data_IF_494245468987
#
_entry.id   IF_494245468987
#
_cell.length_a   1.000
_cell.length_b   1.000
_cell.length_c   1.000
_cell.angle_alpha   90.00
_cell.angle_beta   90.00
_cell.angle_gamma   90.00
#
_symmetry.space_group_name_H-M   'P 1'
#
loop_
_entity.id
_entity.type
_entity.pdbx_description
1 polymer ?
#
# COMPACT_ATOMS: atom_id res chain seq x y z
N UNK A 1 -14.19 -23.96 -10.55
CA UNK A 1 -13.53 -22.90 -11.21
C UNK A 1 -12.61 -22.86 -12.14
N UNK A 2 -12.33 -22.63 -13.12
CA UNK A 2 -11.03 -22.07 -13.80
C UNK A 2 -10.35 -20.86 -13.36
N UNK A 3 -8.93 -21.43 -13.03
CA UNK A 3 -8.03 -20.44 -12.42
C UNK A 3 -8.09 -19.01 -13.39
N UNK A 4 -8.33 -19.39 -14.65
CA UNK A 4 -8.20 -17.89 -15.39
C UNK A 4 -9.78 -17.13 -15.21
N UNK A 5 -10.48 -17.61 -14.84
CA UNK A 5 -12.26 -16.84 -14.80
C UNK A 5 -12.00 -16.83 -13.18
N UNK A 6 -11.20 -16.78 -12.33
CA UNK A 6 -10.90 -15.82 -10.93
C UNK A 6 -10.08 -15.42 -10.74
N UNK A 7 -9.17 -15.15 -11.62
CA UNK A 7 -8.05 -14.00 -12.01
C UNK A 7 -9.31 -12.85 -13.04
N UNK A 8 -9.67 -13.25 -13.85
CA UNK A 8 -10.44 -12.08 -14.73
C UNK A 8 -11.33 -11.18 -13.22
N UNK A 9 -12.14 -11.97 -12.73
CA UNK A 9 -13.02 -11.41 -12.06
C UNK A 9 -12.45 -10.98 -10.85
N UNK A 10 -11.21 -11.06 -10.77
CA UNK A 10 -10.35 -10.28 -9.90
C UNK A 10 -10.06 -8.57 -10.38
N UNK A 11 -9.25 -9.26 -11.69
CA UNK A 11 -8.95 -7.74 -12.58
C UNK A 11 -10.34 -6.77 -12.51
N UNK A 12 -11.11 -7.03 -12.99
CA UNK A 12 -12.60 -6.54 -13.41
C UNK A 12 -12.84 -5.65 -12.02
N UNK A 13 -13.00 -6.03 -10.82
CA UNK A 13 -12.44 -4.97 -9.56
C UNK A 13 -11.51 -4.56 -9.60
N UNK A 14 -9.63 -4.37 -9.89
CA UNK A 14 -8.90 -3.71 -9.91
C UNK A 14 -8.52 -3.93 -9.15
N UNK A 15 -8.72 -5.48 -7.80
CA UNK A 15 -7.69 -6.14 -7.36
C UNK A 15 -6.96 -6.90 -7.82
N UNK A 16 -5.81 -6.36 -7.99
CA UNK A 16 -4.49 -6.78 -8.70
C UNK A 16 -3.58 -7.71 -7.73
N UNK A 17 -3.59 -7.71 -6.75
CA UNK A 17 -3.08 -8.23 -5.54
C UNK A 17 -3.93 -9.53 -5.35
N UNK A 18 -5.03 -9.58 -5.70
CA UNK A 18 -5.65 -10.84 -5.04
C UNK A 18 -5.74 -11.88 -6.48
N UNK A 19 -5.60 -11.30 -7.32
CA UNK A 19 -5.67 -11.92 -9.11
C UNK A 19 -4.08 -12.40 -8.81
N UNK A 20 -3.32 -11.78 -7.97
CA UNK A 20 -1.81 -13.10 -8.07
C UNK A 20 -1.99 -14.16 -7.26
N UNK A 21 -2.84 -13.71 -6.03
CA UNK A 21 -2.86 -14.81 -4.76
C UNK A 21 -3.75 -15.65 -5.80
N UNK A 22 -4.80 -15.87 -6.35
CA UNK A 22 -5.36 -16.65 -7.03
C UNK A 22 -4.10 -17.39 -8.42
N UNK A 23 -3.23 -16.78 -8.54
CA UNK A 23 -2.73 -17.52 -9.75
C UNK A 23 -1.05 -18.20 -8.45
N UNK A 24 -0.81 -17.69 -7.77
CA UNK A 24 0.10 -18.53 -6.17
C UNK A 24 -0.96 -20.06 -6.24
N UNK A 25 -2.17 -19.76 -5.86
CA UNK A 25 -3.06 -20.79 -5.49
C UNK A 25 -3.12 -21.86 -6.76
N UNK A 26 -2.93 -21.54 -7.52
CA UNK A 26 -2.68 -22.64 -8.79
C UNK A 26 -1.56 -23.12 -8.66
N UNK A 27 -0.39 -22.67 -8.21
CA UNK A 27 1.14 -23.35 -8.20
C UNK A 27 1.46 -23.99 -6.58
N UNK A 28 0.84 -23.88 -5.41
CA UNK A 28 0.62 -24.37 -4.42
C UNK A 28 -0.03 -25.63 -4.63
N UNK A 29 -1.40 -25.72 -5.30
CA UNK A 29 -2.13 -26.57 -5.74
C UNK A 29 -0.87 -28.03 -6.41
N UNK A 30 -0.42 -26.95 -7.35
CA UNK A 30 0.51 -28.14 -8.61
C UNK A 30 1.27 -28.87 -7.58
N UNK A 31 1.88 -28.34 -6.35
CA UNK A 31 2.91 -28.88 -5.69
C UNK A 31 2.39 -30.00 -4.32
N UNK A 32 1.50 -29.34 -3.88
CA UNK A 32 0.64 -30.37 -3.24
C UNK A 32 -0.08 -31.78 -4.00
N UNK A 33 -0.26 -31.58 -5.08
CA UNK A 33 -0.59 -32.84 -6.46
C UNK A 33 0.97 -33.36 -6.46
N UNK A 34 1.97 -32.70 -6.96
CA UNK A 34 3.27 -33.63 -6.24
C UNK A 34 3.10 -34.21 -5.56
N UNK A 35 2.85 -34.14 -4.19
CA UNK A 35 2.95 -34.35 -3.17
C UNK A 35 2.08 -36.00 -2.86
N UNK A 36 1.06 -35.71 -2.90
CA UNK A 36 0.01 -36.35 -3.19
C UNK A 36 0.01 -38.00 -4.18
N UNK A 37 0.78 -37.39 -5.27
CA UNK A 37 1.19 -38.68 -6.75
C UNK A 37 2.17 -39.16 -6.48
N UNK A 38 3.53 -38.30 -5.65
CA UNK A 38 4.88 -38.62 -5.32
C UNK A 38 5.26 -39.19 -6.69
N UNK A 39 5.32 -38.90 -7.46
CA UNK A 39 5.82 -39.07 -8.83
C UNK A 39 6.93 -39.95 -9.00
N UNK A 40 8.21 -39.56 -8.23
CA UNK A 40 8.85 -40.30 -7.49
C UNK A 40 9.05 -41.84 -7.21
N UNK A 41 8.09 -41.88 -7.00
CA UNK A 41 7.52 -43.72 -6.39
C UNK A 41 6.91 -44.37 -7.80
N UNK A 42 6.26 -43.41 -8.39
CA UNK A 42 5.42 -44.41 -9.46
C UNK A 42 6.77 -44.31 -10.83
N UNK A 43 7.59 -43.76 -10.84
CA UNK A 43 8.98 -43.81 -11.42
C UNK A 43 9.50 -44.87 -11.81
N UNK A 44 9.63 -45.85 -10.11
CA UNK A 44 9.95 -46.82 -10.17
C UNK A 44 9.62 -47.99 -10.48
N UNK A 45 8.51 -48.07 -10.97
CA UNK A 45 7.47 -49.16 -11.24
C UNK A 45 7.03 -49.00 -12.97
N UNK A 46 8.04 -49.67 -13.78
CA UNK A 46 7.28 -50.17 -14.83
C UNK A 46 5.52 -50.39 -15.63
N UNK A 47 4.97 -50.66 -14.63
CA UNK A 47 3.61 -51.14 -14.60
C UNK A 47 2.97 -49.42 -14.64
N UNK A 48 3.30 -48.41 -13.74
CA UNK A 48 2.99 -47.05 -13.02
C UNK A 48 3.29 -46.08 -14.19
N UNK A 49 3.99 -46.40 -15.25
CA UNK A 49 4.38 -45.62 -16.65
C UNK A 49 3.33 -44.70 -16.73
N UNK A 50 2.04 -45.20 -17.19
CA UNK A 50 0.70 -44.64 -17.97
C UNK A 50 0.17 -43.33 -17.08
N UNK A 51 0.57 -43.61 -15.74
CA UNK A 51 -0.07 -43.07 -13.94
C UNK A 51 0.60 -41.68 -14.43
N UNK A 52 2.10 -42.22 -13.98
CA UNK A 52 3.22 -40.80 -14.43
C UNK A 52 3.08 -39.98 -15.27
N UNK A 53 3.10 -40.41 -16.81
CA UNK A 53 2.41 -39.77 -18.37
C UNK A 53 1.46 -38.88 -17.84
N UNK A 54 0.81 -39.23 -17.27
CA UNK A 54 -0.75 -38.37 -16.99
C UNK A 54 -0.59 -37.31 -15.28
N UNK A 55 0.16 -37.75 -14.65
CA UNK A 55 0.81 -37.02 -13.87
C UNK A 55 1.35 -35.87 -14.08
N UNK A 56 2.43 -36.45 -14.88
CA UNK A 56 3.68 -35.28 -15.42
C UNK A 56 2.73 -34.37 -16.29
N UNK A 57 2.05 -35.09 -17.45
CA UNK A 57 1.25 -33.50 -18.06
C UNK A 57 0.58 -33.03 -17.42
N UNK A 58 -0.20 -33.61 -16.41
CA UNK A 58 -0.97 -32.23 -15.70
C UNK A 58 -0.94 -31.40 -15.06
N UNK A 59 1.31 -31.49 -14.54
CA UNK A 59 1.79 -30.69 -14.15
C UNK A 59 2.00 -29.56 -14.83
N UNK A 60 2.54 -29.86 -15.88
CA UNK A 60 3.43 -28.96 -16.92
C UNK A 60 2.35 -28.44 -17.65
N UNK A 61 1.01 -28.74 -18.13
CA UNK A 61 -0.19 -28.10 -18.40
C UNK A 61 -0.53 -27.03 -17.64
N UNK A 62 -0.91 -27.53 -15.89
CA UNK A 62 -1.17 -26.73 -15.18
C UNK A 62 -0.04 -25.26 -14.93
N UNK A 63 1.08 -25.43 -14.63
CA UNK A 63 2.13 -24.99 -14.49
C UNK A 63 2.50 -23.80 -15.71
N UNK A 64 2.38 -23.93 -17.29
CA UNK A 64 1.87 -23.49 -18.48
C UNK A 64 1.12 -22.04 -18.02
N UNK A 65 0.03 -22.54 -18.17
CA UNK A 65 -1.16 -22.05 -17.52
C UNK A 65 -1.36 -20.69 -16.59
N UNK A 66 -0.23 -21.66 -15.41
CA UNK A 66 0.01 -20.54 -14.55
C UNK A 66 0.87 -18.99 -14.75
N UNK A 67 2.32 -19.85 -15.47
CA UNK A 67 2.99 -19.03 -16.29
C UNK A 67 2.46 -17.75 -16.81
N UNK A 68 1.60 -18.43 -17.93
CA UNK A 68 0.90 -17.62 -18.94
C UNK A 68 -0.23 -16.65 -18.70
N UNK A 69 -0.25 -16.79 -17.15
CA UNK A 69 -1.28 -16.02 -16.22
C UNK A 69 -0.84 -14.66 -15.25
N UNK A 70 0.43 -15.39 -15.32
CA UNK A 70 1.78 -14.23 -14.33
C UNK A 70 2.63 -13.46 -15.72
N UNK A 71 2.53 -13.71 -16.65
CA UNK A 71 2.89 -12.91 -17.48
C UNK A 71 2.97 -11.36 -17.50
N UNK A 72 1.49 -10.59 -17.34
CA UNK A 72 1.11 -9.46 -17.24
C UNK A 72 2.21 -8.67 -15.78
N UNK A 73 2.10 -9.66 -14.47
CA UNK A 73 2.98 -9.34 -13.72
C UNK A 73 4.75 -9.41 -13.53
N UNK A 74 4.79 -10.63 -13.69
CA UNK A 74 5.99 -11.22 -13.52
C UNK A 74 6.27 -11.73 -15.14
N UNK A 75 6.69 -10.73 -15.75
CA UNK A 75 7.04 -11.17 -17.53
C UNK A 75 8.48 -11.79 -17.69
N UNK A 76 9.17 -11.58 -17.20
CA UNK A 76 10.58 -12.08 -17.42
C UNK A 76 10.76 -13.55 -16.36
N UNK A 77 10.13 -13.63 -15.45
CA UNK A 77 9.49 -15.02 -14.58
C UNK A 77 8.68 -15.84 -15.47
N UNK A 78 7.89 -15.63 -16.18
CA UNK A 78 7.04 -16.29 -16.65
C UNK A 78 8.07 -16.63 -17.99
N UNK A 79 8.15 -16.09 -18.44
CA UNK A 79 9.47 -16.57 -20.04
C UNK A 79 10.02 -17.47 -19.25
N UNK A 80 10.84 -17.04 -18.18
CA UNK A 80 12.00 -18.04 -17.54
C UNK A 80 10.93 -20.00 -17.54
N UNK A 81 9.68 -19.45 -17.20
CA UNK A 81 9.24 -20.85 -16.15
C UNK A 81 8.79 -21.46 -17.89
N UNK A 82 8.38 -20.96 -18.65
CA UNK A 82 7.75 -21.65 -20.11
C UNK A 82 9.09 -22.43 -20.82
N UNK A 83 10.36 -21.19 -20.77
CA UNK A 83 11.41 -21.93 -21.12
C UNK A 83 12.30 -23.20 -21.50
N UNK A 84 11.62 -22.76 -19.52
CA UNK A 84 12.50 -24.23 -18.68
C UNK A 84 11.25 -25.62 -19.49
N UNK A 85 10.18 -25.45 -19.30
CA UNK A 85 8.98 -26.11 -20.06
C UNK A 85 8.94 -26.44 -21.33
N UNK A 86 10.11 -26.12 -22.38
CA UNK A 86 9.81 -26.03 -23.66
C UNK A 86 8.62 -25.48 -24.61
N UNK A 87 8.11 -24.79 -23.89
CA UNK A 87 6.63 -23.89 -24.49
C UNK A 87 6.59 -22.42 -24.68
N UNK A 88 5.49 -22.07 -25.15
CA UNK A 88 5.40 -20.65 -25.04
C UNK A 88 4.26 -20.18 -24.25
N UNK A 89 4.13 -18.65 -24.24
CA UNK A 89 2.37 -18.30 -23.62
C UNK A 89 1.66 -18.68 -24.39
N UNK A 90 0.67 -19.06 -23.35
CA UNK A 90 -1.03 -19.19 -24.43
C UNK A 90 -1.42 -17.33 -24.81
N UNK A 91 -2.27 -17.78 -25.44
CA UNK A 91 -3.30 -16.70 -25.62
C UNK A 91 -4.00 -16.71 -24.61
N UNK A 92 -5.00 -15.56 -24.24
CA UNK A 92 -5.80 -15.36 -22.82
C UNK A 92 -6.98 -16.40 -23.14
N UNK A 93 -7.18 -16.71 -24.24
CA UNK A 93 -8.74 -16.96 -24.80
C UNK A 93 -8.45 -18.48 -24.79
N UNK A 94 -7.45 -19.40 -24.99
CA UNK A 94 -6.96 -20.46 -25.01
C UNK A 94 -6.47 -21.35 -23.05
N UNK A 95 -6.72 -19.96 -22.04
CA UNK A 95 -6.38 -20.11 -20.85
C UNK A 95 -7.30 -21.41 -20.13
N UNK A 96 -8.36 -21.29 -20.44
CA UNK A 96 -9.74 -22.25 -20.11
C UNK A 96 -9.72 -23.54 -20.63
N UNK A 97 -9.10 -23.87 -21.78
CA UNK A 97 -8.58 -24.97 -22.46
C UNK A 97 -7.06 -26.14 -21.84
N UNK A 98 -7.89 -27.11 -21.42
CA UNK A 98 -6.76 -27.94 -21.16
C UNK A 98 -6.79 -29.38 -22.32
N UNK A 99 -5.35 -29.74 -22.44
CA UNK A 99 -4.42 -30.56 -23.24
C UNK A 99 -3.77 -29.81 -24.85
N UNK A 100 -3.62 -28.98 -24.47
CA UNK A 100 -2.72 -27.73 -25.52
C UNK A 100 -1.37 -27.91 -25.66
N UNK A 101 -0.45 -28.43 -24.34
CA UNK A 101 0.40 -28.33 -24.22
C UNK A 101 1.17 -29.70 -25.41
N UNK A 102 2.44 -28.81 -26.00
CA UNK A 102 2.61 -30.27 -27.34
C UNK A 102 3.34 -31.36 -26.90
N UNK A 103 2.66 -32.15 -27.65
CA UNK A 103 3.80 -33.61 -27.37
C UNK A 103 5.13 -33.92 -28.14
N UNK A 104 5.83 -34.44 -27.24
CA UNK A 104 7.22 -34.73 -28.30
C UNK A 104 8.01 -33.26 -27.98
N UNK A 105 7.74 -32.52 -26.90
CA UNK A 105 8.51 -31.81 -26.12
C UNK A 105 9.49 -32.06 -25.19
N UNK A 106 10.77 -31.44 -25.05
CA UNK A 106 11.45 -31.74 -23.92
C UNK A 106 11.79 -30.65 -23.09
N UNK A 107 11.06 -31.08 -21.43
CA UNK A 107 11.97 -30.14 -20.43
C UNK A 107 13.30 -29.98 -20.29
N UNK A 108 13.71 -29.07 -19.69
CA UNK A 108 14.89 -28.88 -19.93
C UNK A 108 15.93 -29.67 -18.81
N UNK A 109 17.11 -30.21 -19.13
CA UNK A 109 17.78 -31.22 -18.62
C UNK A 109 18.03 -30.69 -16.89
N UNK A 110 18.52 -29.37 -16.86
CA UNK A 110 18.97 -28.57 -15.72
C UNK A 110 18.21 -27.50 -15.70
N UNK A 111 17.52 -27.30 -14.67
CA UNK A 111 16.69 -26.36 -14.13
C UNK A 111 17.09 -25.41 -13.54
N UNK A 112 17.00 -23.67 -14.04
CA UNK A 112 17.40 -22.91 -13.53
C UNK A 112 16.51 -22.09 -11.95
N UNK A 113 16.98 -21.58 -11.36
CA UNK A 113 16.53 -20.88 -9.95
C UNK A 113 15.70 -19.88 -10.26
N UNK A 114 14.72 -19.75 -10.23
CA UNK A 114 13.44 -18.80 -10.59
C UNK A 114 13.80 -17.81 -9.53
N UNK A 115 13.32 -18.04 -8.39
CA UNK A 115 13.98 -16.96 -7.70
C UNK A 115 15.03 -17.39 -6.27
N UNK A 116 16.23 -16.70 -6.54
CA UNK A 116 17.05 -17.22 -5.50
C UNK A 116 16.76 -16.58 -4.75
N UNK A 117 16.90 -16.84 -3.22
CA UNK A 117 17.24 -16.82 -1.72
C UNK A 117 17.92 -14.98 -1.62
N UNK A 118 16.94 -14.02 -1.61
CA UNK A 118 17.48 -12.78 -1.62
C UNK A 118 18.60 -12.72 -0.35
N UNK A 119 19.74 -12.22 -0.23
CA UNK A 119 20.67 -12.66 1.17
C UNK A 119 20.00 -11.29 1.54
N UNK A 120 19.61 -11.40 2.93
CA UNK A 120 18.96 -9.70 3.72
C UNK A 120 19.88 -8.89 3.73
N UNK A 121 21.41 -9.02 3.81
CA UNK A 121 22.79 -7.94 3.97
C UNK A 121 22.70 -7.16 2.19
N UNK A 122 22.62 -7.99 1.51
CA UNK A 122 22.84 -7.53 -0.04
C UNK A 122 21.76 -6.76 -0.75
N UNK A 123 20.34 -7.11 -0.03
CA UNK A 123 18.99 -6.00 -0.18
C UNK A 123 18.79 -4.83 0.68
N UNK A 124 19.72 -5.64 1.83
CA UNK A 124 19.46 -3.53 2.73
C UNK A 124 20.16 -2.86 1.88
N UNK A 125 21.47 -2.85 1.53
CA UNK A 125 22.42 -2.23 0.52
C UNK A 125 21.72 -1.81 -0.52
N UNK A 126 21.26 -2.42 -1.19
CA UNK A 126 20.64 -2.29 -2.76
C UNK A 126 18.98 -1.01 -2.17
N UNK A 127 18.48 -1.50 -1.25
CA UNK A 127 17.39 -0.52 -0.33
C UNK A 127 17.97 0.53 -0.32
N UNK A 128 19.65 0.71 0.45
CA UNK A 128 19.85 1.87 0.53
C UNK A 128 19.87 2.50 -0.09
N UNK A 129 20.73 2.46 -1.69
CA UNK A 129 21.17 2.73 -2.64
C UNK A 129 19.97 3.26 -2.95
N UNK A 130 18.87 2.90 -3.57
CA UNK A 130 17.80 3.25 -4.15
C UNK A 130 16.82 4.10 -3.33
N UNK A 131 16.89 4.17 -1.77
CA UNK A 131 16.42 5.33 -0.85
C UNK A 131 17.56 6.13 -1.24
N UNK A 132 18.99 6.28 -1.15
CA UNK A 132 19.44 7.62 -1.22
C UNK A 132 19.43 8.37 -2.48
N UNK A 133 19.59 7.37 -3.33
CA UNK A 133 18.94 8.34 -5.29
C UNK A 133 17.90 8.83 -5.04
N UNK A 134 16.92 8.29 -4.37
CA UNK A 134 15.32 8.54 -4.43
C UNK A 134 15.58 10.01 -3.18
N UNK A 135 15.90 10.17 -2.16
CA UNK A 135 16.19 11.17 -1.52
C UNK A 135 17.31 12.55 -1.66
N UNK A 136 17.76 12.38 -2.73
CA UNK A 136 18.72 12.91 -3.34
C UNK A 136 17.75 13.94 -4.84
N UNK A 137 17.22 12.79 -5.15
CA UNK A 137 15.96 13.11 -6.22
C UNK A 137 15.39 14.62 -5.67
N UNK A 138 14.75 13.61 -4.56
CA UNK A 138 13.53 14.60 -3.83
C UNK A 138 13.97 15.75 -3.09
N UNK A 139 15.39 15.64 -2.73
CA UNK A 139 16.27 16.73 -2.30
C UNK A 139 16.35 18.17 -3.36
N UNK A 140 16.71 17.40 -4.43
CA UNK A 140 16.99 18.07 -5.88
C UNK A 140 15.99 18.83 -5.94
N UNK A 141 14.60 17.91 -6.47
CA UNK A 141 13.04 18.66 -6.41
C UNK A 141 12.64 19.80 -5.39
N UNK A 142 12.67 19.70 -4.32
CA UNK A 142 12.98 20.80 -3.27
C UNK A 142 13.33 21.78 -3.29
N UNK A 143 14.49 21.74 -3.48
CA UNK A 143 15.26 22.92 -3.82
C UNK A 143 15.18 24.08 -4.75
N UNK A 144 14.47 22.74 -5.77
CA UNK A 144 14.30 23.39 -7.68
C UNK A 144 12.73 24.45 -7.17
N UNK A 145 11.73 23.87 -6.39
CA UNK A 145 10.05 24.47 -6.17
C UNK A 145 11.13 25.82 -4.99
N UNK A 146 11.60 25.34 -3.96
CA UNK A 146 12.25 26.60 -2.77
C UNK A 146 13.02 27.75 -3.98
N UNK A 147 13.48 27.54 -4.63
CA UNK A 147 14.36 28.54 -5.51
C UNK A 147 13.06 29.38 -6.42
N UNK A 148 11.76 28.15 -6.80
CA UNK A 148 10.78 28.72 -7.94
C UNK A 148 10.08 29.74 -6.95
N UNK A 149 9.81 29.57 -5.47
CA UNK A 149 9.04 30.25 -4.13
C UNK A 149 9.13 31.49 -3.91
N UNK A 150 11.10 31.95 -4.10
CA UNK A 150 12.19 32.83 -3.43
C UNK A 150 12.11 32.44 -2.33
N UNK A 151 12.06 31.06 -1.70
CA UNK A 151 12.38 30.95 -0.17
C UNK A 151 13.96 30.25 -0.25
N UNK A 152 14.44 30.62 1.04
CA UNK A 152 15.90 30.19 1.34
C UNK A 152 16.24 28.58 1.09
N UNK A 153 16.66 27.79 0.09
CA UNK A 153 17.04 26.46 -0.12
C UNK A 153 17.58 25.58 0.98
N UNK A 154 18.10 26.05 1.94
CA UNK A 154 19.04 25.78 3.15
C UNK A 154 18.25 25.57 3.61
N UNK A 155 17.02 26.02 4.47
CA UNK A 155 16.39 26.30 5.78
C UNK A 155 16.55 24.99 6.38
N UNK A 156 16.51 23.47 5.74
CA UNK A 156 16.03 21.99 6.14
C UNK A 156 16.94 21.20 6.00
N UNK A 157 18.01 21.08 6.75
CA UNK A 157 18.65 19.60 6.55
C UNK A 157 18.12 18.54 7.53
N UNK A 158 17.55 17.50 7.35
CA UNK A 158 17.50 16.55 8.21
C UNK A 158 18.17 15.32 8.00
N UNK A 159 19.10 15.17 9.20
CA UNK A 159 19.85 14.34 9.01
C UNK A 159 19.68 12.61 9.56
N UNK A 160 20.35 12.09 8.78
CA UNK A 160 20.70 10.59 8.69
C UNK A 160 19.79 9.25 9.46
N UNK A 161 19.11 8.73 8.86
CA UNK A 161 18.65 7.42 9.81
C UNK A 161 18.53 6.53 8.92
N UNK A 162 19.17 5.11 9.37
CA UNK A 162 18.99 3.59 8.60
C UNK A 162 17.81 2.86 9.16
N UNK A 163 17.30 1.76 8.29
CA UNK A 163 16.57 0.67 8.74
C UNK A 163 15.09 1.12 9.57
N UNK A 164 14.30 -0.01 9.33
CA UNK A 164 13.83 -0.58 8.05
C UNK A 164 12.51 -0.90 9.13
N UNK A 165 11.34 -0.79 7.83
CA UNK A 165 10.44 -1.83 7.46
C UNK A 165 8.73 -1.67 7.47
N UNK A 166 8.64 -2.65 6.64
CA UNK A 166 6.69 -2.83 6.45
C UNK A 166 5.64 -1.58 5.95
N UNK A 167 5.09 -1.93 4.70
CA UNK A 167 4.02 -1.36 4.08
C UNK A 167 4.56 -0.21 3.39
N UNK A 168 4.66 -0.50 1.89
CA UNK A 168 4.72 0.97 0.94
C UNK A 168 3.57 0.29 -0.09
N UNK A 169 2.56 1.10 0.03
CA UNK A 169 1.54 1.50 -0.96
C UNK A 169 0.95 2.75 -0.17
N UNK A 170 1.37 4.45 0.07
CA UNK A 170 1.28 5.25 0.48
C UNK A 170 2.97 6.15 0.66
N UNK A 171 3.29 6.91 -0.28
CA UNK A 171 4.33 7.41 0.09
C UNK A 171 4.01 8.77 1.15
N UNK A 172 4.39 8.06 2.43
CA UNK A 172 3.75 8.96 3.78
C UNK A 172 5.13 9.05 4.12
N UNK A 173 6.03 10.34 4.23
CA UNK A 173 7.46 10.80 4.73
C UNK A 173 7.45 10.62 6.13
N UNK A 174 8.12 9.12 6.51
CA UNK A 174 7.95 8.62 7.91
C UNK A 174 8.53 9.76 8.75
N UNK A 175 8.09 10.04 9.69
CA UNK A 175 8.48 11.05 10.60
C UNK A 175 9.37 10.22 12.05
N UNK A 176 10.72 10.68 12.47
CA UNK A 176 11.12 9.77 13.32
C UNK A 176 10.07 9.59 14.92
N UNK A 177 10.29 8.37 14.79
CA UNK A 177 10.00 7.89 16.40
C UNK A 177 10.13 8.27 17.56
N UNK A 178 8.49 8.75 17.93
CA UNK A 178 8.37 9.60 19.18
C UNK A 178 7.98 8.56 20.26
N UNK A 179 8.63 9.08 21.72
CA UNK A 179 7.93 8.19 22.78
C UNK A 179 6.59 8.12 23.14
N UNK A 180 6.36 6.74 24.07
CA UNK A 180 4.92 7.23 24.47
C UNK A 180 4.58 8.31 25.18
N UNK A 181 5.84 8.79 26.16
CA UNK A 181 5.97 10.01 26.50
C UNK A 181 5.66 11.16 25.92
N UNK A 182 5.84 10.96 25.26
CA UNK A 182 6.03 12.51 23.97
C UNK A 182 4.41 12.58 23.67
N UNK A 183 3.90 11.21 23.24
CA UNK A 183 2.24 11.07 22.60
C UNK A 183 1.13 10.80 23.35
N UNK A 184 2.00 10.64 25.18
CA UNK A 184 0.89 10.69 26.22
C UNK A 184 1.33 12.28 26.97
N UNK A 185 1.84 13.14 26.54
CA UNK A 185 2.04 14.64 26.43
C UNK A 185 1.10 15.73 25.69
N UNK A 186 0.49 15.31 25.10
CA UNK A 186 -0.68 15.28 24.02
C UNK A 186 -2.04 14.92 24.42
N UNK A 187 -2.66 16.30 24.67
CA UNK A 187 -3.94 16.08 24.75
C UNK A 187 -4.83 16.29 23.74
N UNK A 188 -5.38 14.84 23.23
CA UNK A 188 -6.19 14.55 21.90
C UNK A 188 -7.97 14.53 22.85
N UNK A 189 -8.93 15.20 22.15
CA UNK A 189 -10.16 14.99 22.36
C UNK A 189 -11.36 15.55 21.33
N UNK A 190 -12.02 14.81 21.31
CA UNK A 190 -13.41 15.06 20.36
C UNK A 190 -14.26 16.04 21.03
N UNK A 191 -14.68 16.87 19.86
CA UNK A 191 -15.38 17.95 20.15
C UNK A 191 -16.43 18.22 19.75
N UNK A 192 -17.66 18.95 19.59
CA UNK A 192 -18.43 19.43 19.00
C UNK A 192 -18.39 20.88 18.20
N UNK A 193 -18.34 21.35 17.36
CA UNK A 193 -18.45 22.74 16.93
C UNK A 193 -19.94 22.98 16.96
N UNK A 194 -20.28 24.39 17.88
CA UNK A 194 -21.20 24.96 18.24
C UNK A 194 -21.55 26.42 17.01
N UNK A 195 -20.16 26.85 16.78
CA UNK A 195 -19.79 28.02 15.87
C UNK A 195 -18.76 27.77 14.83
N UNK A 196 -19.33 28.72 13.95
CA UNK A 196 -17.92 28.15 13.17
C UNK A 196 -18.35 30.05 11.87
N UNK A 197 -17.32 30.40 11.75
CA UNK A 197 -17.46 31.71 11.48
C UNK A 197 -16.02 31.86 10.21
N UNK A 198 -16.06 32.58 8.62
CA UNK A 198 -14.90 32.94 8.24
C UNK A 198 -14.18 33.75 8.91
N UNK A 199 -12.48 33.83 8.87
CA UNK A 199 -12.07 34.92 9.51
C UNK A 199 -11.97 36.02 8.25
N UNK A 200 -12.48 37.14 9.27
CA UNK A 200 -12.19 38.36 7.93
C UNK A 200 -10.53 38.54 7.95
N UNK A 201 -10.49 38.96 6.37
CA UNK A 201 -9.13 39.05 6.19
C UNK A 201 -8.23 37.67 5.24
N UNK A 202 -8.80 36.44 5.72
CA UNK A 202 -8.08 35.27 5.57
C UNK A 202 -9.35 34.46 4.16
N UNK A 203 -8.47 33.78 3.17
CA UNK A 203 -9.40 33.44 2.32
C UNK A 203 -9.10 31.71 2.47
N UNK A 204 -8.29 31.43 3.95
CA UNK A 204 -7.94 30.26 4.11
C UNK A 204 -8.39 29.45 5.36
N UNK A 205 -8.24 30.88 6.02
CA UNK A 205 -9.00 30.36 8.21
C UNK A 205 -10.89 30.47 7.76
N UNK A 206 -10.79 29.12 8.72
CA UNK A 206 -12.13 29.03 9.53
C UNK A 206 -11.60 29.58 10.83
N UNK A 207 -13.29 29.80 11.71
CA UNK A 207 -12.79 29.88 13.24
C UNK A 207 -13.82 29.32 13.94
N UNK A 208 -13.67 27.95 14.44
CA UNK A 208 -14.49 27.45 14.78
C UNK A 208 -14.31 27.37 16.67
N UNK A 209 -15.49 27.68 17.40
CA UNK A 209 -15.92 27.52 18.80
C UNK A 209 -16.58 26.01 18.60
N UNK A 210 -15.40 25.26 19.75
CA UNK A 210 -15.73 23.88 19.79
C UNK A 210 -15.20 23.45 21.15
N UNK A 211 -16.60 22.93 21.57
CA UNK A 211 -16.91 22.11 22.41
C UNK A 211 -16.66 20.87 23.05
N UNK A 212 -15.73 20.68 24.73
CA UNK A 212 -14.80 19.71 24.89
C UNK A 212 -15.61 19.03 26.01
N UNK A 213 -17.21 18.54 26.11
CA UNK A 213 -18.05 18.94 27.70
C UNK A 213 -17.98 19.78 28.32
N UNK A 214 -17.34 20.31 29.16
CA UNK A 214 -17.60 21.42 29.97
C UNK A 214 -17.27 22.76 29.28
N UNK A 215 -16.12 22.85 28.57
CA UNK A 215 -15.00 23.61 28.11
C UNK A 215 -15.59 23.70 26.39
N UNK A 216 -14.98 25.36 26.15
CA UNK A 216 -15.70 25.55 25.00
C UNK A 216 -13.96 26.24 24.39
N UNK A 217 -13.57 26.10 23.51
CA UNK A 217 -12.38 26.46 23.11
C UNK A 217 -12.52 27.11 21.54
N UNK A 218 -11.77 28.18 21.47
CA UNK A 218 -11.48 29.45 19.82
C UNK A 218 -10.45 28.14 19.28
N UNK A 219 -10.64 27.73 17.92
CA UNK A 219 -9.44 26.98 17.14
C UNK A 219 -10.00 27.41 15.33
N UNK A 220 -8.70 28.27 15.54
CA UNK A 220 -8.66 28.60 13.92
C UNK A 220 -7.88 27.52 12.74
N UNK A 221 -8.51 27.18 11.68
CA UNK A 221 -8.25 26.44 11.12
C UNK A 221 -8.08 26.75 9.27
N UNK A 222 -7.27 26.19 8.52
CA UNK A 222 -6.53 26.25 7.79
C UNK A 222 -7.63 25.18 6.20
N UNK A 223 -8.64 25.19 6.87
CA UNK A 223 -9.42 24.20 6.14
C UNK A 223 -11.17 25.12 5.09
N UNK A 224 -11.28 26.30 5.05
CA UNK A 224 -12.17 27.00 4.28
C UNK A 224 -12.34 26.58 2.74
N UNK A 225 -10.83 26.33 2.67
CA UNK A 225 -11.06 25.89 1.12
C UNK A 225 -12.14 24.21 0.85
N UNK A 226 -11.96 23.70 1.56
CA UNK A 226 -13.12 22.13 1.90
C UNK A 226 -14.25 22.46 2.45
N UNK A 227 -14.04 23.19 3.64
CA UNK A 227 -15.50 23.14 4.58
C UNK A 227 -16.24 24.58 4.43
N UNK A 228 -17.43 24.64 4.09
CA UNK A 228 -17.75 26.01 4.86
C UNK A 228 -18.40 26.27 6.57
N UNK A 229 -18.74 27.34 6.71
CA UNK A 229 -18.99 27.62 8.09
C UNK A 229 -20.34 26.65 8.67
N UNK A 230 -21.58 26.59 7.55
CA UNK A 230 -22.50 26.03 7.65
C UNK A 230 -22.31 24.29 7.86
N UNK A 231 -21.25 24.01 7.21
CA UNK A 231 -21.12 22.18 7.29
C UNK A 231 -20.42 22.18 8.57
N UNK A 232 -19.50 23.10 8.66
CA UNK A 232 -18.74 22.76 10.13
C UNK A 232 -19.47 22.80 11.85
N UNK A 233 -20.64 23.55 11.66
CA UNK A 233 -21.65 23.47 12.86
C UNK A 233 -22.29 22.01 13.01
N UNK A 234 -22.37 21.44 14.23
CA UNK A 234 -22.91 19.97 14.93
C UNK A 234 -21.93 19.44 14.42
N UNK A 235 -20.61 19.53 13.83
CA UNK A 235 -19.77 18.01 13.77
C UNK A 235 -19.03 17.81 14.98
N UNK A 236 -19.05 16.69 14.69
CA UNK A 236 -17.66 16.04 16.19
C UNK A 236 -16.41 15.76 15.62
N UNK A 237 -15.07 16.64 15.86
CA UNK A 237 -14.12 16.64 15.26
C UNK A 237 -12.96 16.19 16.75
N UNK A 238 -12.14 15.77 15.90
CA UNK A 238 -10.56 15.42 16.73
C UNK A 238 -9.75 16.73 16.74
N UNK A 239 -9.45 17.29 18.15
CA UNK A 239 -8.29 18.21 18.40
C UNK A 239 -7.88 17.79 19.35
N UNK A 240 -6.53 18.57 19.17
CA UNK A 240 -5.01 18.66 20.15
C UNK A 240 -5.92 19.50 21.21
N UNK A 241 -6.18 19.89 22.32
CA UNK A 241 -6.38 21.12 23.50
C UNK A 241 -5.27 21.33 24.24
N UNK A 242 -4.21 20.90 24.46
CA UNK A 242 -3.28 21.34 25.20
C UNK A 242 -1.91 22.04 24.34
N UNK A 243 -2.04 22.15 23.01
CA UNK A 243 -0.83 23.14 22.75
C UNK A 243 -0.63 24.64 23.23
N UNK A 244 -0.03 25.15 23.35
CA UNK A 244 0.34 26.75 23.05
C UNK A 244 -0.42 27.30 22.45
N UNK A 245 -1.03 28.73 22.93
CA UNK A 245 -2.28 29.46 22.00
C UNK A 245 -1.62 29.91 20.81
N UNK A 246 -1.17 29.78 19.78
CA UNK A 246 -1.44 30.58 18.35
C UNK A 246 -1.83 31.43 17.79
N UNK A 247 -1.68 32.93 17.37
CA UNK A 247 -2.08 34.09 16.81
C UNK A 247 -2.49 33.76 15.16
N UNK A 248 -3.21 33.60 14.84
CA UNK A 248 -3.58 33.49 13.33
C UNK A 248 -4.71 34.46 12.68
N UNK A 249 -3.53 35.47 11.79
CA UNK A 249 -4.93 36.22 11.22
C UNK A 249 -5.73 36.84 12.47
N UNK A 250 -5.22 37.61 13.78
CA UNK A 250 -5.50 38.25 14.70
C UNK A 250 -6.24 37.43 15.47
N UNK A 251 -6.74 36.24 15.75
CA UNK A 251 -7.23 35.55 16.18
C UNK A 251 -6.45 34.58 17.41
N UNK A 252 -6.80 34.22 18.65
CA UNK A 252 -6.14 33.27 19.10
C UNK A 252 -6.95 31.91 19.09
N UNK A 253 -5.79 30.96 18.64
CA UNK A 253 -6.66 29.32 18.41
C UNK A 253 -5.78 28.45 19.61
N UNK A 254 -6.70 28.16 20.09
CA UNK A 254 -6.43 27.41 21.55
C UNK A 254 -6.20 25.77 21.64
N UNK A 255 -6.30 25.53 20.15
CA UNK A 255 -6.05 23.87 20.04
C UNK A 255 -5.44 23.64 18.34
N UNK A 256 -5.55 22.31 17.82
CA UNK A 256 -5.19 22.46 16.41
C UNK A 256 -6.35 20.98 15.93
N UNK A 257 -7.33 21.30 15.19
CA UNK A 257 -8.48 20.46 14.35
C UNK A 257 -7.59 19.51 13.25
N UNK A 258 -7.76 18.10 13.61
CA UNK A 258 -6.85 16.81 13.19
C UNK A 258 -7.97 16.76 11.25
N UNK A 259 -7.10 16.91 10.59
CA UNK A 259 -7.77 16.51 9.51
C UNK A 259 -6.44 15.45 8.73
N UNK A 260 -6.64 14.57 7.62
CA UNK A 260 -6.05 13.64 6.87
C UNK A 260 -6.08 14.11 5.38
N UNK A 261 -5.24 14.34 4.80
CA UNK A 261 -5.31 14.81 3.19
C UNK A 261 -5.15 13.49 2.74
N UNK A 262 -5.90 13.71 1.30
CA UNK A 262 -5.62 12.64 0.26
C UNK A 262 -4.85 12.59 -0.68
N UNK A 263 -4.64 11.95 -1.57
CA UNK A 263 -3.53 12.23 -2.73
C UNK A 263 -3.74 13.30 -3.49
N UNK A 264 -4.61 13.94 -3.55
CA UNK A 264 -4.93 15.15 -4.26
C UNK A 264 -5.02 16.32 -3.54
N UNK A 265 -4.40 16.26 -2.27
CA UNK A 265 -4.47 17.25 -1.29
C UNK A 265 -5.50 18.00 -0.69
N UNK A 266 -6.82 17.00 -0.26
CA UNK A 266 -8.02 17.55 -0.14
C UNK A 266 -7.82 17.10 1.47
N UNK A 267 -8.62 17.94 1.92
CA UNK A 267 -8.52 18.28 3.32
C UNK A 267 -9.82 16.90 4.57
N UNK A 268 -9.78 16.15 4.78
CA UNK A 268 -10.81 15.13 5.86
C UNK A 268 -10.52 15.37 6.90
N UNK A 269 -11.81 16.08 8.03
CA UNK A 269 -11.83 15.99 9.21
C UNK A 269 -11.55 14.64 9.93
N UNK A 270 -10.81 14.42 10.88
CA UNK A 270 -10.84 13.24 11.65
C UNK A 270 -12.34 13.22 12.17
N UNK A 271 -12.95 11.85 12.26
CA UNK A 271 -14.14 11.89 13.02
C UNK A 271 -13.97 10.58 13.59
N UNK A 272 -14.66 10.23 15.02
CA UNK A 272 -15.04 8.85 15.47
C UNK A 272 -16.42 8.30 14.73
N UNK A 273 -15.80 6.98 14.44
CA UNK A 273 -16.97 5.96 14.18
C UNK A 273 -18.24 5.68 14.63
N UNK A 274 -17.67 6.32 15.90
CA UNK A 274 -19.44 5.94 16.64
C UNK A 274 -19.47 7.00 17.24
N UNK A 275 -20.93 7.62 17.71
CA UNK A 275 -21.37 8.95 18.68
C UNK A 275 -20.29 8.78 20.15
N UNK A 276 -19.50 9.26 20.52
CA UNK A 276 -18.85 9.94 21.34
C UNK A 276 -19.32 11.40 22.47
N UNK A 277 -18.71 10.84 23.27
CA UNK A 277 -19.50 12.19 24.31
C UNK A 277 -18.55 13.36 24.01
N UNK A 278 -18.70 14.57 24.16
CA UNK A 278 -18.21 15.56 23.94
C UNK A 278 -16.95 15.35 25.37
N UNK A 279 -16.04 16.22 24.67
CA UNK A 279 -14.82 15.74 25.95
C UNK A 279 -14.39 14.50 25.89
N UNK A 280 -14.67 13.46 25.40
CA UNK A 280 -14.27 11.84 25.18
C UNK A 280 -12.89 12.86 25.05
N UNK A 281 -11.53 11.89 25.58
CA UNK A 281 -10.36 12.00 25.44
C UNK A 281 -9.67 10.83 24.34
N UNK A 282 -8.97 11.16 23.04
CA UNK A 282 -8.91 9.87 22.64
C UNK A 282 -6.91 9.62 22.99
N UNK A 283 -7.72 7.90 22.94
CA UNK A 283 -5.97 7.18 23.59
C UNK A 283 -5.53 6.14 22.08
#
# INVERSE_FOLDING_TARGET
>A
KSTSAAVHAKMDELRVADALTEIFNLFKRCNKYIDETTPWVLAKNEADKDRLATVMYNLVESIAIGASLLAPFLPETAEKILSQLGTKARAYEELGEFGLYPDGGKVVEKPEILFARLEADKVMEQVEVIKEKQIKEYEEELRREAIIAGKDPDAQKPADSTESGAFADLHVPVKPEVTYDDFAGLEFRVGQIIKCEEVKGSKKLLCSQVRFGGEVKQIVSGIKAYYTPEQMVGKKVMAIVNLKPATLAGLKSEGMLLCAEDADGKLALMVPDKDVADGSEVC
#
